data_IF_862192887578
#
_entry.id   IF_862192887578
#
_cell.length_a   1.000
_cell.length_b   1.000
_cell.length_c   1.000
_cell.angle_alpha   90.00
_cell.angle_beta   90.00
_cell.angle_gamma   90.00
#
_symmetry.space_group_name_H-M   'P 1'
#
loop_
_entity.id
_entity.type
_entity.pdbx_description
1 polymer ?
#
# COMPACT_ATOMS: atom_id res chain seq x y z
N UNK A 1 12.18 -9.01 12.24
CA UNK A 1 11.20 -8.55 11.89
C UNK A 1 9.89 -8.26 12.73
N UNK A 2 8.67 -7.16 13.20
CA UNK A 2 7.27 -7.33 13.36
C UNK A 2 6.61 -8.42 13.88
N UNK A 3 6.59 -8.94 11.71
CA UNK A 3 5.65 -9.78 11.62
C UNK A 3 6.22 -10.95 11.47
N UNK A 4 7.20 -11.30 11.56
CA UNK A 4 7.77 -12.90 12.56
C UNK A 4 7.88 -12.83 13.82
N UNK A 5 7.82 -11.72 15.01
CA UNK A 5 7.90 -11.67 16.45
C UNK A 5 6.73 -12.14 16.26
N UNK A 6 5.33 -11.27 15.80
CA UNK A 6 3.90 -12.04 16.13
C UNK A 6 3.45 -12.89 15.82
N UNK A 7 4.03 -13.07 14.64
CA UNK A 7 3.60 -14.98 14.17
C UNK A 7 4.18 -15.75 14.74
N UNK A 8 5.51 -15.44 15.83
CA UNK A 8 6.18 -16.72 16.53
C UNK A 8 5.57 -16.96 18.01
N UNK A 9 4.76 -15.79 18.58
CA UNK A 9 3.94 -15.37 19.55
C UNK A 9 2.69 -15.82 19.61
N UNK A 10 2.11 -15.73 18.87
CA UNK A 10 0.99 -16.56 18.05
C UNK A 10 0.79 -17.69 18.88
N UNK A 11 -0.34 -17.50 19.61
CA UNK A 11 -0.96 -18.46 20.23
C UNK A 11 -0.32 -18.95 21.46
N UNK A 12 0.86 -17.83 22.39
CA UNK A 12 1.81 -17.93 23.68
C UNK A 12 0.94 -17.16 24.76
N UNK A 13 -0.18 -16.35 24.53
CA UNK A 13 -0.74 -16.00 25.29
C UNK A 13 -0.02 -14.62 25.75
N UNK A 14 0.16 -14.32 27.29
CA UNK A 14 1.02 -12.96 28.07
C UNK A 14 2.64 -13.69 28.08
N UNK A 15 2.82 -14.77 27.37
CA UNK A 15 4.35 -15.36 27.68
C UNK A 15 5.28 -14.51 27.06
N UNK A 16 5.16 -13.81 26.45
CA UNK A 16 6.07 -12.69 25.59
C UNK A 16 5.66 -11.33 25.20
N UNK A 17 6.45 -10.18 25.90
CA UNK A 17 5.77 -9.02 25.10
C UNK A 17 7.01 -8.77 24.11
N UNK A 18 6.41 -8.15 23.24
CA UNK A 18 6.96 -7.40 22.09
C UNK A 18 7.28 -5.82 22.90
N UNK A 19 8.59 -5.67 22.64
CA UNK A 19 8.70 -4.07 23.54
C UNK A 19 8.96 -2.80 21.91
N UNK A 20 8.43 -1.83 22.62
CA UNK A 20 8.16 -0.97 21.52
C UNK A 20 9.46 -0.24 20.96
N UNK A 21 10.91 -0.81 21.34
CA UNK A 21 12.39 -0.18 21.09
C UNK A 21 12.25 -1.06 19.69
N UNK A 22 12.74 -0.01 18.83
CA UNK A 22 13.24 -0.64 17.11
C UNK A 22 14.66 -0.86 17.74
N UNK A 23 15.24 -1.78 17.42
CA UNK A 23 17.23 -1.87 17.25
C UNK A 23 17.35 -1.87 15.57
N UNK A 24 16.73 -2.38 14.65
CA UNK A 24 16.76 -2.64 13.40
C UNK A 24 15.81 -2.02 12.04
N UNK A 25 16.24 -2.21 11.00
CA UNK A 25 15.65 -1.71 10.06
C UNK A 25 15.70 -2.93 9.22
N UNK A 26 14.53 -3.12 8.55
CA UNK A 26 14.16 -4.18 7.61
C UNK A 26 13.19 -3.66 6.69
N UNK A 27 13.63 -2.73 5.14
CA UNK A 27 12.68 -2.28 4.62
C UNK A 27 12.56 -3.56 3.51
N UNK A 28 11.59 -3.96 3.22
CA UNK A 28 11.04 -4.87 2.45
C UNK A 28 10.34 -4.58 1.41
N UNK A 29 10.84 -4.61 -0.04
CA UNK A 29 10.32 -4.29 -1.27
C UNK A 29 10.17 -5.85 -2.03
N UNK A 30 9.17 -5.57 -3.22
CA UNK A 30 9.20 -6.54 -4.33
C UNK A 30 10.56 -6.42 -5.07
N UNK A 31 11.09 -7.48 -5.89
CA UNK A 31 12.11 -7.70 -6.04
C UNK A 31 11.65 -8.05 -7.69
N UNK A 32 12.37 -7.37 -8.67
CA UNK A 32 12.23 -7.78 -9.92
C UNK A 32 13.40 -7.93 -11.03
N UNK A 33 13.48 -8.56 -12.05
CA UNK A 33 14.65 -9.31 -12.99
C UNK A 33 15.66 -7.84 -13.21
N UNK A 34 16.75 -8.18 -13.20
CA UNK A 34 17.44 -7.15 -12.82
C UNK A 34 17.48 -6.42 -14.71
N UNK A 35 17.47 -5.75 -15.23
CA UNK A 35 17.45 -5.05 -16.15
C UNK A 35 16.27 -5.16 -17.31
N UNK A 36 14.75 -5.27 -15.98
CA UNK A 36 13.28 -5.46 -16.71
C UNK A 36 12.90 -4.02 -16.69
N UNK A 37 13.32 -2.73 -17.08
CA UNK A 37 12.99 -1.75 -16.77
C UNK A 37 11.47 -1.23 -16.72
N UNK A 38 10.90 -1.94 -17.86
CA UNK A 38 9.41 -1.55 -17.60
C UNK A 38 8.56 -2.31 -17.11
N UNK A 39 9.20 -4.03 -16.50
CA UNK A 39 8.54 -4.16 -14.96
C UNK A 39 8.46 -3.67 -13.86
N UNK A 40 9.73 -3.49 -13.18
CA UNK A 40 10.03 -2.70 -12.26
C UNK A 40 9.87 -0.67 -12.42
N UNK A 41 9.33 -0.47 -13.49
CA UNK A 41 8.02 1.24 -13.58
C UNK A 41 6.95 0.06 -13.68
N UNK A 42 6.45 -0.39 -14.29
CA UNK A 42 4.98 -1.08 -13.55
C UNK A 42 5.21 -1.50 -11.86
N UNK A 43 5.95 -2.00 -11.86
CA UNK A 43 5.30 -2.43 -10.07
C UNK A 43 5.47 -1.15 -9.04
N UNK A 44 6.65 -0.37 -9.48
CA UNK A 44 7.36 0.85 -8.68
C UNK A 44 5.44 1.26 -8.92
N UNK A 45 5.04 1.98 -9.85
CA UNK A 45 3.90 2.58 -10.01
C UNK A 45 2.61 2.64 -9.40
N UNK A 46 2.89 0.70 -9.26
CA UNK A 46 1.25 0.15 -9.03
C UNK A 46 1.31 0.41 -7.62
N UNK A 47 2.52 0.16 -6.69
CA UNK A 47 2.38 0.90 -5.11
C UNK A 47 2.10 2.03 -5.27
N UNK A 48 2.87 2.77 -5.71
CA UNK A 48 2.19 4.61 -5.55
C UNK A 48 1.01 4.51 -6.12
N UNK A 49 0.27 4.13 -7.17
CA UNK A 49 -0.98 4.45 -7.00
C UNK A 49 -1.58 3.83 -5.84
N UNK A 50 -1.47 2.74 -5.10
CA UNK A 50 -2.04 1.96 -3.84
C UNK A 50 -1.61 3.34 -2.92
N UNK A 51 -0.54 3.48 -2.53
CA UNK A 51 -0.09 4.58 -1.24
C UNK A 51 -1.12 5.66 -1.45
N UNK A 52 -1.05 6.33 -3.04
CA UNK A 52 -1.67 7.61 -2.90
C UNK A 52 -3.62 7.68 -3.25
N UNK A 53 -4.00 6.62 -3.06
CA UNK A 53 -5.27 6.17 -3.30
C UNK A 53 -5.86 5.96 -1.46
N UNK A 54 -4.63 5.96 -0.70
CA UNK A 54 -4.73 5.62 0.70
C UNK A 54 -4.72 7.34 1.22
N UNK A 55 -3.79 8.13 0.68
CA UNK A 55 -3.64 9.72 1.17
C UNK A 55 -4.61 10.34 0.85
N UNK A 56 -5.56 10.12 -0.43
CA UNK A 56 -6.05 10.85 -1.03
C UNK A 56 -7.73 10.02 0.03
N UNK A 57 -7.68 8.95 0.43
CA UNK A 57 -9.18 8.76 1.60
C UNK A 57 -9.75 7.83 0.00
N UNK A 58 -9.39 7.05 -0.71
CA UNK A 58 -9.87 6.55 -1.91
C UNK A 58 -10.15 4.98 -1.28
N UNK A 59 -11.22 3.66 -1.38
CA UNK A 59 -10.83 2.72 -1.01
C UNK A 59 -11.10 1.70 -1.86
N UNK A 60 -11.59 0.93 -2.60
CA UNK A 60 -11.97 -0.14 -3.15
C UNK A 60 -14.08 0.05 -3.32
N UNK A 61 -13.95 0.61 -2.22
CA UNK A 61 -15.49 0.59 -1.84
C UNK A 61 -15.79 1.68 -2.80
N UNK A 62 -15.07 2.76 -2.36
CA UNK A 62 -15.50 4.51 -2.69
C UNK A 62 -14.78 4.72 -3.79
N UNK A 63 -14.28 3.93 -4.40
CA UNK A 63 -13.66 4.09 -6.08
C UNK A 63 -14.58 4.73 -7.07
N UNK A 64 -15.95 4.49 -6.65
CA UNK A 64 -16.85 4.70 -7.45
C UNK A 64 -17.42 5.94 -7.23
N UNK A 65 -17.64 6.23 -6.37
CA UNK A 65 -18.14 7.57 -5.25
C UNK A 65 -17.80 9.13 -5.72
N UNK A 66 -18.27 10.02 -5.90
CA UNK A 66 -17.99 11.34 -6.28
C UNK A 66 -16.92 12.03 -4.81
N UNK A 67 -16.36 12.55 -5.18
CA UNK A 67 -15.66 13.08 -4.42
C UNK A 67 -15.76 14.32 -4.43
N UNK A 68 -16.23 15.07 -2.82
CA UNK A 68 -16.81 16.50 -3.03
C UNK A 68 -15.74 17.44 -3.50
N UNK A 69 -15.93 18.43 -4.38
CA UNK A 69 -14.33 19.26 -4.61
C UNK A 69 -13.34 18.80 -5.92
N UNK A 70 -12.95 17.22 -6.27
CA UNK A 70 -12.06 17.19 -6.80
C UNK A 70 -12.98 16.73 -8.04
N UNK A 71 -11.66 16.25 -9.31
CA UNK A 71 -12.47 15.76 -10.23
C UNK A 71 -13.01 14.04 -9.82
N UNK A 72 -14.10 13.83 -11.06
CA UNK A 72 -14.23 12.17 -10.63
C UNK A 72 -13.32 11.06 -10.58
N UNK A 73 -13.27 10.40 -9.68
CA UNK A 73 -11.97 9.49 -9.61
C UNK A 73 -11.21 8.79 -10.53
N UNK A 74 -12.11 8.17 -11.59
CA UNK A 74 -11.75 7.79 -12.57
C UNK A 74 -10.39 9.17 -13.44
N UNK A 75 -10.66 9.98 -13.65
CA UNK A 75 -9.86 11.07 -14.10
C UNK A 75 -8.79 11.13 -13.17
N UNK A 76 -8.69 10.67 -11.77
CA UNK A 76 -7.21 11.00 -10.91
C UNK A 76 -6.41 9.35 -11.65
N UNK A 77 -6.97 8.89 -12.28
CA UNK A 77 -6.36 7.25 -12.43
C UNK A 77 -6.08 7.16 -13.72
N UNK A 78 -7.08 8.22 -15.10
CA UNK A 78 -6.79 8.06 -16.47
C UNK A 78 -5.39 8.54 -16.48
N UNK A 79 -4.52 7.44 -16.53
CA UNK A 79 -3.08 7.81 -16.91
C UNK A 79 -2.45 7.61 -18.49
N UNK A 80 -2.36 8.43 -19.39
CA UNK A 80 -2.23 8.34 -20.78
C UNK A 80 -0.71 7.38 -21.11
N UNK A 81 -0.02 8.14 -20.06
CA UNK A 81 1.23 7.74 -19.74
C UNK A 81 1.71 5.93 -19.53
N UNK A 82 0.51 5.35 -19.16
CA UNK A 82 0.35 4.03 -19.12
C UNK A 82 0.39 2.89 -20.16
N UNK A 83 0.34 3.70 -21.23
CA UNK A 83 0.28 3.06 -22.96
C UNK A 83 2.24 2.69 -23.13
N UNK A 84 3.11 3.60 -22.72
CA UNK A 84 4.00 3.24 -22.91
C UNK A 84 4.52 2.23 -22.10
N UNK A 85 4.20 1.57 -21.09
CA UNK A 85 4.45 0.53 -20.51
C UNK A 85 3.29 -0.83 -20.86
N UNK A 86 2.98 -0.03 -21.77
CA UNK A 86 1.55 -1.82 -22.51
C UNK A 86 0.29 -1.67 -21.90
N UNK A 87 0.03 -0.85 -20.80
CA UNK A 87 -1.09 -0.83 -20.05
C UNK A 87 -1.98 0.08 -20.25
N UNK A 88 -3.26 -0.17 -19.45
CA UNK A 88 -4.49 0.68 -20.32
C UNK A 88 -4.37 1.89 -19.22
N UNK A 89 -4.70 2.88 -19.75
CA UNK A 89 -4.76 4.34 -19.17
C UNK A 89 -5.54 4.15 -17.77
N UNK A 90 -6.72 3.43 -17.47
CA UNK A 90 -7.35 2.61 -16.25
C UNK A 90 -6.53 2.22 -15.40
N UNK A 91 -4.92 1.53 -15.39
CA UNK A 91 -4.98 0.32 -14.94
C UNK A 91 -4.27 0.63 -13.42
N UNK A 92 -4.42 2.00 -12.81
CA UNK A 92 -4.49 2.42 -11.73
C UNK A 92 -5.86 1.92 -10.47
N UNK A 93 -6.90 2.55 -11.37
CA UNK A 93 -8.17 2.78 -11.23
C UNK A 93 -8.45 1.04 -10.97
N UNK A 94 -8.11 0.61 -12.18
CA UNK A 94 -8.47 -1.24 -12.02
C UNK A 94 -7.88 -2.08 -10.79
N UNK A 95 -6.44 -1.46 -10.20
CA UNK A 95 -5.65 -2.06 -9.71
C UNK A 95 -6.18 -1.75 -7.81
N UNK A 96 -7.28 -0.21 -7.89
CA UNK A 96 -7.26 0.09 -6.55
C UNK A 96 -8.94 -0.54 -6.23
N UNK A 97 -9.86 -0.65 -7.50
CA UNK A 97 -11.03 -1.42 -7.38
C UNK A 97 -10.50 -2.71 -6.99
N UNK A 98 -9.90 -3.84 -7.47
CA UNK A 98 -9.39 -4.73 -7.35
C UNK A 98 -9.06 -5.42 -5.75
N UNK A 99 -7.96 -5.09 -5.52
CA UNK A 99 -6.99 -4.72 -4.00
C UNK A 99 -6.76 -4.13 -3.45
N UNK A 100 -8.03 -2.87 -3.19
CA UNK A 100 -8.27 -1.57 -2.33
C UNK A 100 -6.59 -0.63 -2.19
N UNK A 101 -6.67 0.60 -1.36
CA UNK A 101 -5.26 1.19 -1.10
C UNK A 101 -4.46 0.47 -0.18
N UNK A 102 -3.18 1.12 -0.31
CA UNK A 102 -2.10 0.23 0.60
C UNK A 102 -2.90 0.08 2.15
N UNK A 103 -3.79 0.98 3.28
CA UNK A 103 -4.07 0.57 3.81
C UNK A 103 -4.93 -0.30 4.22
N UNK A 104 -5.92 -0.69 3.28
CA UNK A 104 -6.43 -2.39 2.77
C UNK A 104 -5.98 -3.34 2.88
N UNK A 105 -4.92 -2.72 2.28
CA UNK A 105 -3.85 -4.17 1.88
C UNK A 105 -3.75 -4.85 2.59
N UNK A 106 -2.59 -3.30 3.69
CA UNK A 106 -1.72 -3.72 4.96
C UNK A 106 -3.43 -4.05 5.68
N UNK A 107 -4.18 -4.04 6.97
CA UNK A 107 -4.86 -4.49 7.35
C UNK A 107 -5.29 -5.73 7.10
N UNK A 108 -5.91 -6.12 5.89
CA UNK A 108 -5.84 -7.48 5.48
C UNK A 108 -4.72 -8.51 5.38
N UNK A 109 -3.56 -7.95 5.47
CA UNK A 109 -2.58 -9.35 5.31
C UNK A 109 -1.74 -9.00 7.15
N UNK A 110 -1.59 -7.59 7.76
CA UNK A 110 -0.52 -7.76 9.06
C UNK A 110 -1.10 -7.73 10.12
N UNK A 111 -2.58 -6.53 9.98
CA UNK A 111 -3.53 -6.38 10.90
C UNK A 111 -4.72 -7.14 11.14
N UNK A 112 -4.83 -8.05 10.25
CA UNK A 112 -5.86 -8.87 10.49
C UNK A 112 -6.33 -10.21 11.48
N UNK A 113 -7.55 -10.92 11.87
CA UNK A 113 -7.09 -11.85 12.83
C UNK A 113 -6.24 -12.63 12.74
N UNK A 114 -5.01 -12.86 11.86
CA UNK A 114 -4.17 -13.95 12.41
C UNK A 114 -2.75 -13.06 12.51
N UNK A 115 -3.26 -11.59 12.34
CA UNK A 115 -1.56 -10.52 13.35
C UNK A 115 -2.53 -9.37 14.03
N UNK A 116 -2.95 -10.02 15.18
CA UNK A 116 -4.17 -8.62 15.68
C UNK A 116 -3.40 -7.66 16.23
N UNK A 117 -1.81 -7.61 16.79
CA UNK A 117 -1.17 -6.50 17.34
C UNK A 117 0.13 -6.01 16.46
N UNK A 118 0.00 -6.03 15.14
CA UNK A 118 0.37 -5.42 14.15
C UNK A 118 0.12 -4.04 13.95
N UNK A 119 0.34 -3.39 14.47
CA UNK A 119 0.34 -1.79 14.13
C UNK A 119 1.03 -1.36 13.06
N UNK A 120 0.49 -0.13 12.22
CA UNK A 120 1.59 0.09 11.25
C UNK A 120 2.77 0.71 11.45
N UNK A 121 2.68 1.59 12.53
CA UNK A 121 4.01 2.79 12.25
C UNK A 121 4.49 3.18 11.44
N UNK A 122 5.79 3.09 11.26
CA UNK A 122 6.47 3.83 10.10
C UNK A 122 5.42 3.42 8.84
N UNK A 123 4.66 2.17 9.01
CA UNK A 123 4.14 2.26 7.25
C UNK A 123 3.06 2.59 7.26
N UNK A 124 2.97 3.68 8.29
CA UNK A 124 1.14 4.42 7.78
C UNK A 124 1.71 5.70 7.06
N UNK A 125 0.65 6.46 6.40
CA UNK A 125 0.64 7.03 5.56
C UNK A 125 1.51 8.62 5.72
N UNK A 126 2.41 9.21 5.56
CA UNK A 126 3.00 10.24 5.49
C UNK A 126 2.05 11.34 6.10
N UNK A 127 1.60 11.66 5.83
CA UNK A 127 0.13 12.41 6.65
C UNK A 127 0.16 12.21 7.71
N UNK A 128 0.10 10.69 8.00
CA UNK A 128 -0.16 10.43 9.43
C UNK A 128 0.74 9.91 10.33
N UNK A 129 1.87 10.54 9.83
CA UNK A 129 3.52 10.48 10.84
C UNK A 129 4.31 9.29 9.99
N UNK A 130 3.94 8.50 9.13
CA UNK A 130 4.66 7.30 8.41
C UNK A 130 5.97 7.55 7.26
N UNK A 131 5.99 6.99 6.96
CA UNK A 131 6.77 7.14 5.89
C UNK A 131 6.38 6.70 4.17
N UNK A 132 4.84 5.96 4.73
CA UNK A 132 4.30 5.79 3.28
C UNK A 132 4.36 6.61 2.13
N UNK A 133 5.19 7.35 1.37
CA UNK A 133 4.66 8.38 0.26
C UNK A 133 4.92 8.13 -1.00
N UNK A 134 3.89 8.51 -1.88
CA UNK A 134 3.76 8.48 -3.28
C UNK A 134 4.10 9.83 -3.83
N UNK A 135 5.02 9.56 -5.39
CA UNK A 135 5.21 10.95 -6.06
C UNK A 135 3.76 11.26 -6.44
N UNK A 136 2.71 11.83 -6.86
CA UNK A 136 1.35 12.31 -7.66
C UNK A 136 1.72 11.95 -9.01
N UNK A 137 0.50 10.92 -9.34
CA UNK A 137 0.47 10.15 -10.54
C UNK A 137 0.13 10.97 -11.93
N UNK A 138 0.58 12.37 -11.64
CA UNK A 138 0.16 13.60 -12.91
C UNK A 138 1.57 13.76 -13.48
#
# INVERSE_FOLDING_TARGET
>A
DASALVTMTAGQGDAFEILPDRISKEPMAPAVRRADESLLAIVRWTIYAVIEAEEIGITAATINEPVPGRRAIADLFDLPAASALGLSNDWAYRTIKAVGNYGEIYDRNLAGPAMPRMQRGLNENWTRGGLMYAPPLR
#
